data_IF_313576271649
#
_entry.id   IF_313576271649
#
_cell.length_a   1.000
_cell.length_b   1.000
_cell.length_c   1.000
_cell.angle_alpha   90.00
_cell.angle_beta   90.00
_cell.angle_gamma   90.00
#
_symmetry.space_group_name_H-M   'P 1'
#
loop_
_entity.id
_entity.type
_entity.pdbx_description
1 polymer ?
#
# COMPACT_ATOMS: atom_id res chain seq x y z
N UNK A 1 14.94 9.56 4.54
CA UNK A 1 14.41 8.81 4.27
C UNK A 1 12.55 9.11 4.72
N UNK A 2 11.84 9.76 3.20
CA UNK A 2 10.16 10.06 3.30
C UNK A 2 10.11 8.90 3.07
N UNK A 3 8.79 7.95 4.09
CA UNK A 3 7.77 7.16 3.80
C UNK A 3 6.44 7.95 3.37
N UNK A 4 6.05 7.85 2.46
CA UNK A 4 4.77 8.21 2.57
C UNK A 4 3.95 7.19 2.15
N UNK A 5 2.62 7.20 3.46
CA UNK A 5 1.73 6.03 3.20
C UNK A 5 0.41 6.57 2.34
N UNK A 6 0.11 5.59 2.20
CA UNK A 6 -2.04 5.26 1.34
C UNK A 6 -2.37 4.92 1.88
N UNK A 7 -2.94 5.32 2.97
CA UNK A 7 -4.53 4.65 3.60
C UNK A 7 -5.15 4.64 3.12
N UNK A 8 -5.83 3.74 2.35
CA UNK A 8 -7.15 3.16 1.81
C UNK A 8 -8.38 3.71 2.61
N UNK A 9 -8.86 4.90 2.32
CA UNK A 9 -10.16 4.60 3.26
C UNK A 9 -11.12 3.92 3.18
N UNK A 10 -12.32 3.18 4.09
CA UNK A 10 -13.05 2.33 3.99
C UNK A 10 -14.40 2.76 2.26
N UNK A 11 -14.95 4.09 2.11
CA UNK A 11 -15.17 4.56 0.83
C UNK A 11 -14.32 3.82 -0.80
N UNK A 12 -13.07 4.11 -0.54
CA UNK A 12 -12.12 2.83 -1.33
C UNK A 12 -12.55 1.29 -1.67
N UNK A 13 -13.10 0.70 -0.39
CA UNK A 13 -12.96 -0.40 -0.32
C UNK A 13 -14.47 -1.10 -0.81
N UNK A 14 -15.58 -0.28 -0.45
CA UNK A 14 -16.78 -0.70 -0.86
C UNK A 14 -16.70 -0.63 -2.13
N UNK A 15 -16.16 -0.81 -2.62
CA UNK A 15 -15.83 -1.29 -4.52
C UNK A 15 -15.48 -2.48 -4.60
N UNK A 16 -14.32 -2.74 -3.79
CA UNK A 16 -14.41 -4.00 -3.49
C UNK A 16 -14.60 -5.40 -3.99
N UNK A 17 -16.00 -5.18 -3.11
CA UNK A 17 -16.79 -6.90 -2.17
C UNK A 17 -17.20 -7.37 -3.78
N UNK A 18 -16.75 -7.51 -5.19
CA UNK A 18 -16.96 -8.35 -6.11
C UNK A 18 -15.83 -8.49 -6.71
N UNK A 19 -14.83 -9.04 -6.51
CA UNK A 19 -13.93 -10.21 -7.61
C UNK A 19 -13.21 -11.16 -6.22
N UNK A 20 -13.29 -12.34 -6.73
CA UNK A 20 -12.78 -14.07 -6.27
C UNK A 20 -11.41 -13.99 -6.38
N UNK A 21 -10.67 -13.61 -5.75
CA UNK A 21 -9.37 -13.74 -6.79
C UNK A 21 -7.60 -13.74 -5.81
N UNK A 22 -7.85 -15.03 -4.92
CA UNK A 22 -6.54 -15.28 -4.38
C UNK A 22 -7.06 -16.10 -3.33
N UNK A 23 -8.10 -17.51 -3.28
CA UNK A 23 -8.01 -18.44 -2.45
C UNK A 23 -7.02 -19.24 -1.90
N UNK A 24 -5.90 -19.37 -2.07
CA UNK A 24 -5.03 -19.94 -1.84
C UNK A 24 -3.65 -19.42 -0.90
N UNK A 25 -3.83 -18.38 -1.17
CA UNK A 25 -2.84 -17.61 -0.06
C UNK A 25 -3.74 -16.80 1.23
N UNK A 26 -4.92 -16.79 0.93
CA UNK A 26 -5.64 -15.87 2.40
C UNK A 26 -6.09 -17.51 3.25
N UNK A 27 -5.80 -18.50 2.70
CA UNK A 27 -6.69 -20.22 3.62
C UNK A 27 -5.33 -20.43 4.37
N UNK A 28 -3.82 -19.99 4.32
CA UNK A 28 -3.16 -19.99 5.21
C UNK A 28 -2.94 -18.83 6.66
N UNK A 29 -3.47 -18.11 6.39
CA UNK A 29 -3.17 -16.69 7.91
C UNK A 29 -4.52 -16.65 8.65
N UNK A 30 -3.95 -17.55 9.54
CA UNK A 30 -3.98 -17.63 10.79
C UNK A 30 -2.95 -16.85 11.93
N UNK A 31 -3.12 -15.45 11.92
CA UNK A 31 -2.39 -14.82 13.03
C UNK A 31 -1.60 -13.86 12.36
N UNK A 32 -1.41 -12.70 12.51
CA UNK A 32 -1.00 -11.00 12.38
C UNK A 32 0.21 -11.39 11.17
N UNK A 33 -0.51 -11.27 10.07
CA UNK A 33 0.59 -11.75 9.07
C UNK A 33 0.73 -10.37 7.88
N UNK A 34 1.99 -9.85 8.18
CA UNK A 34 2.16 -8.52 6.69
C UNK A 34 2.97 -9.50 5.95
N UNK A 35 1.94 -9.17 4.72
CA UNK A 35 2.54 -9.60 3.17
C UNK A 35 3.50 -8.62 2.63
N UNK A 36 4.66 -8.89 2.62
CA UNK A 36 5.83 -7.69 1.66
C UNK A 36 5.69 -8.30 0.64
N UNK A 37 5.53 -7.26 -0.68
CA UNK A 37 5.50 -7.40 -2.05
C UNK A 37 6.05 -6.14 -2.91
N UNK A 38 6.87 -6.22 -3.90
CA UNK A 38 7.36 -5.04 -4.97
C UNK A 38 9.14 -4.88 -3.52
N UNK A 39 9.40 -3.93 -4.43
CA UNK A 39 10.94 -3.37 -3.77
C UNK A 39 10.77 -1.70 -4.24
N UNK A 40 11.38 -0.99 -3.17
CA UNK A 40 11.79 0.15 -3.76
C UNK A 40 12.74 0.31 -5.04
N UNK A 41 13.48 -0.48 -5.05
CA UNK A 41 14.51 -0.11 -6.43
C UNK A 41 13.64 -0.31 -7.32
N UNK A 42 12.92 -1.22 -7.57
CA UNK A 42 11.51 -1.04 -9.06
C UNK A 42 11.60 0.64 -9.43
N UNK A 43 12.39 1.04 -10.66
CA UNK A 43 11.68 2.39 -11.40
C UNK A 43 10.40 2.69 -12.02
N UNK A 44 9.63 2.85 -11.39
CA UNK A 44 8.22 2.80 -11.60
C UNK A 44 7.64 4.61 -11.92
N UNK A 45 8.53 5.27 -11.67
CA UNK A 45 8.60 6.79 -12.17
C UNK A 45 9.39 7.24 -13.39
N UNK A 46 10.48 6.18 -13.93
CA UNK A 46 11.15 6.12 -15.25
C UNK A 46 10.36 6.20 -16.03
N UNK A 47 9.40 5.04 -16.13
CA UNK A 47 8.17 4.95 -16.96
C UNK A 47 7.46 6.08 -17.86
N UNK A 48 8.30 6.81 -19.08
CA UNK A 48 7.74 7.94 -19.89
C UNK A 48 7.26 7.20 -21.35
N UNK A 49 5.80 7.38 -21.53
CA UNK A 49 5.36 7.11 -22.96
C UNK A 49 5.49 8.28 -23.53
N UNK A 50 5.84 8.89 -23.44
CA UNK A 50 5.50 10.23 -24.16
C UNK A 50 4.68 11.46 -24.03
N UNK A 51 4.14 11.06 -23.05
CA UNK A 51 2.70 12.38 -22.40
C UNK A 51 3.01 12.34 -20.95
N UNK A 52 4.08 12.36 -20.34
CA UNK A 52 4.81 12.67 -19.35
C UNK A 52 5.38 11.59 -18.45
N UNK A 53 6.03 12.12 -16.97
CA UNK A 53 6.55 10.87 -15.84
C UNK A 53 5.11 10.47 -14.93
N UNK A 54 5.08 9.28 -14.59
CA UNK A 54 4.14 9.45 -13.17
C UNK A 54 4.16 9.84 -12.28
N UNK A 55 3.05 10.34 -11.55
CA UNK A 55 2.55 11.42 -10.87
C UNK A 55 2.50 10.55 -8.97
N UNK A 56 2.50 9.43 -9.45
CA UNK A 56 2.11 8.43 -7.97
C UNK A 56 1.70 7.11 -8.50
N UNK A 57 1.79 5.76 -7.88
CA UNK A 57 2.02 4.98 -8.30
C UNK A 57 0.77 3.90 -6.93
N UNK A 58 0.18 2.98 -7.44
CA UNK A 58 -0.98 2.50 -6.67
C UNK A 58 -1.36 1.23 -7.28
N UNK A 59 -1.54 -0.04 -5.93
CA UNK A 59 -1.92 -1.57 -6.86
C UNK A 59 -3.04 -1.93 -7.01
N UNK A 60 -3.32 -2.57 -7.87
CA UNK A 60 -4.86 -2.51 -8.48
C UNK A 60 -5.21 -3.14 -7.51
N UNK A 61 -7.32 -2.88 -7.38
CA UNK A 61 -7.91 -4.03 -6.58
C UNK A 61 -7.92 -5.31 -5.94
N UNK A 62 -7.46 -6.20 -6.81
CA UNK A 62 -6.93 -7.84 -6.72
C UNK A 62 -6.12 -8.14 -5.57
N UNK A 63 -5.04 -7.05 -5.85
CA UNK A 63 -3.79 -7.01 -4.61
C UNK A 63 -4.08 -6.65 -3.14
N UNK A 64 -5.14 -6.34 -3.26
CA UNK A 64 -5.68 -6.08 -1.77
C UNK A 64 -6.37 -7.17 -1.03
N UNK A 65 -5.67 -7.33 0.14
CA UNK A 65 -6.23 -7.57 1.28
C UNK A 65 -5.95 -7.45 3.06
N UNK A 66 -6.33 -8.03 3.64
CA UNK A 66 -5.85 -7.23 4.89
C UNK A 66 -4.77 -8.06 5.59
N UNK A 67 -3.88 -6.98 5.88
CA UNK A 67 -2.03 -7.56 6.05
C UNK A 67 -1.37 -7.48 4.89
N UNK A 68 -1.71 -6.74 3.47
CA UNK A 68 -0.60 -6.31 2.92
C UNK A 68 -0.20 -5.54 2.42
N UNK A 69 1.16 -5.14 2.27
CA UNK A 69 2.22 -4.02 2.34
C UNK A 69 2.99 -4.31 1.14
N UNK A 70 2.58 -2.80 0.36
CA UNK A 70 3.22 -3.09 -0.87
C UNK A 70 4.20 -2.00 -1.42
N UNK A 71 5.80 -2.15 -2.03
CA UNK A 71 6.76 -0.95 -1.55
C UNK A 71 6.80 -0.59 -2.84
N UNK A 72 7.27 0.41 -2.91
CA UNK A 72 7.26 1.49 -4.05
C UNK A 72 8.86 2.17 -3.97
N UNK A 73 9.04 2.69 -4.92
CA UNK A 73 10.17 3.68 -5.06
C UNK A 73 9.22 4.98 -4.75
N UNK A 74 10.15 5.94 -4.34
CA UNK A 74 9.30 6.77 -3.88
C UNK A 74 9.62 8.35 -4.78
N UNK A 75 8.89 9.05 -5.04
CA UNK A 75 9.22 9.89 -5.76
C UNK A 75 10.04 11.10 -6.62
N UNK A 76 10.49 11.58 -4.50
CA UNK A 76 11.50 12.27 -4.29
C UNK A 76 12.63 11.02 -4.19
N UNK A 77 13.90 11.30 -4.98
CA UNK A 77 14.66 10.58 -5.14
C UNK A 77 15.51 10.10 -3.21
N UNK A 78 15.44 8.97 -2.95
CA UNK A 78 15.93 8.26 -1.85
C UNK A 78 14.18 8.12 -0.91
N UNK A 79 13.55 8.74 -1.73
CA UNK A 79 12.36 8.56 -0.76
C UNK A 79 11.33 6.66 -1.30
N UNK A 80 10.53 6.91 -0.63
CA UNK A 80 9.91 5.10 -0.77
C UNK A 80 8.51 5.24 -0.22
N UNK A 81 7.08 5.28 -1.22
CA UNK A 81 6.36 4.75 -1.21
C UNK A 81 5.52 3.65 -0.42
N UNK A 82 5.07 3.63 0.59
CA UNK A 82 4.19 2.13 1.04
C UNK A 82 2.65 2.59 1.16
N UNK A 83 2.16 1.03 0.28
CA UNK A 83 0.63 0.79 0.40
C UNK A 83 0.51 0.21 1.61
N UNK A 84 -0.43 0.24 2.31
CA UNK A 84 -0.82 -1.08 3.57
C UNK A 84 -2.59 -0.88 3.27
N UNK A 85 -3.13 -1.94 3.13
CA UNK A 85 -4.16 -2.78 3.41
C UNK A 85 -4.32 -3.17 4.31
N UNK A 86 -5.00 -2.33 5.82
CA UNK A 86 -5.53 -3.08 6.98
C UNK A 86 -7.16 -2.90 6.93
N UNK A 87 -7.58 -3.73 7.80
CA UNK A 87 -9.22 -3.99 8.70
C UNK A 87 -8.85 -2.40 8.84
N UNK A 88 -10.40 -1.84 8.78
CA UNK A 88 -10.61 -0.34 9.20
C UNK A 88 -10.27 0.11 10.40
N UNK A 89 -10.84 -1.07 11.58
CA UNK A 89 -9.99 -0.77 12.84
C UNK A 89 -8.44 -1.02 12.91
N UNK A 90 -7.88 -1.83 12.23
CA UNK A 90 -6.74 -1.75 12.54
C UNK A 90 -5.70 -0.13 12.10
N UNK A 91 -6.43 0.40 11.08
CA UNK A 91 -6.36 1.64 10.35
C UNK A 91 -6.10 2.84 11.26
N UNK A 92 -7.44 2.49 11.79
CA UNK A 92 -7.62 3.67 12.50
C UNK A 92 -7.10 3.14 13.83
N UNK A 93 -6.93 2.65 14.27
CA UNK A 93 -5.65 2.20 15.79
C UNK A 93 -4.23 3.07 15.47
N UNK A 94 -3.83 2.93 13.93
CA UNK A 94 -2.50 3.01 13.74
C UNK A 94 -2.12 4.18 13.31
N UNK A 95 -3.55 5.17 12.15
CA UNK A 95 -3.79 6.64 12.44
C UNK A 95 -3.85 7.36 13.61
N UNK A 96 -3.99 7.06 14.95
CA UNK A 96 -3.82 7.69 16.26
C UNK A 96 -2.93 7.51 16.90
N UNK A 97 -1.86 6.73 16.28
CA UNK A 97 -0.41 6.12 17.00
C UNK A 97 0.55 6.96 16.91
N UNK A 98 1.17 8.14 17.18
CA UNK A 98 1.99 9.00 17.41
C UNK A 98 3.14 8.84 17.17
N UNK A 99 3.67 7.48 17.62
CA UNK A 99 5.30 6.73 17.24
C UNK A 99 5.16 6.77 15.31
N UNK A 100 3.84 6.24 15.23
CA UNK A 100 3.45 5.72 13.57
C UNK A 100 3.78 6.84 12.81
N UNK A 101 2.76 8.17 13.52
CA UNK A 101 2.17 9.37 12.43
C UNK A 101 3.40 9.85 12.30
N UNK A 102 4.57 10.14 13.45
CA UNK A 102 6.16 10.81 13.62
C UNK A 102 7.00 9.97 12.63
N UNK A 103 6.68 8.74 12.06
CA UNK A 103 7.57 7.96 11.19
C UNK A 103 7.29 8.06 9.83
N UNK A 104 5.58 8.35 9.71
CA UNK A 104 5.30 8.82 8.12
C UNK A 104 5.64 10.05 7.69
N UNK A 105 6.31 10.38 6.45
CA UNK A 105 6.48 11.79 6.11
C UNK A 105 5.01 11.81 5.01
N UNK A 106 4.59 12.67 5.34
CA UNK A 106 3.44 13.71 4.52
C UNK A 106 3.72 14.23 2.90
#
# INVERSE_FOLDING_TARGET
>A
MVIRFVVLKERDLLLLEGEKGLGHVAAAVNRVTLLLSSSPRYDVYGNDFGWGKPVAVRSGAGNKFDGKVTVFTGVEAGSMDVEICLSPETLERLGGDQEFMAAVGV
#
